data_IF_241271519128
#
_entry.id   IF_241271519128
#
_cell.length_a   1.000
_cell.length_b   1.000
_cell.length_c   1.000
_cell.angle_alpha   90.00
_cell.angle_beta   90.00
_cell.angle_gamma   90.00
#
_symmetry.space_group_name_H-M   'P 1'
#
loop_
_entity.id
_entity.type
_entity.pdbx_description
1 polymer ?
2 non-polymer ?
3 non-polymer ?
4 non-polymer ?
5 non-polymer ?
6 non-polymer ?
7 water ?
#
# COMPACT_ATOMS: atom_id res chain seq x y z
N UNK A 1 8.58 24.98 -11.17
CA UNK A 1 7.75 25.16 -9.98
C UNK A 1 8.20 24.22 -8.88
N UNK A 2 7.83 24.53 -7.64
CA UNK A 2 8.10 23.57 -6.57
C UNK A 2 7.19 22.36 -6.72
N UNK A 3 7.63 21.25 -6.15
CA UNK A 3 6.77 20.08 -6.10
C UNK A 3 5.77 20.32 -4.97
N UNK A 4 4.48 20.33 -5.32
CA UNK A 4 3.42 20.73 -4.40
C UNK A 4 2.68 19.52 -3.84
N UNK A 5 2.12 19.69 -2.66
CA UNK A 5 1.23 18.67 -2.13
C UNK A 5 0.03 18.51 -3.05
N UNK A 6 -0.54 17.30 -3.06
CA UNK A 6 -1.69 17.01 -3.89
C UNK A 6 -2.83 16.42 -3.07
N UNK A 7 -4.04 16.77 -3.47
CA UNK A 7 -5.26 16.15 -2.93
C UNK A 7 -6.15 15.75 -4.10
N UNK A 8 -7.36 15.34 -3.82
CA UNK A 8 -8.30 14.99 -4.87
C UNK A 8 -8.99 16.24 -5.41
N UNK A 9 -9.27 16.24 -6.72
CA UNK A 9 -9.98 17.38 -7.29
C UNK A 9 -11.47 17.31 -6.96
N UNK A 10 -12.02 16.11 -6.86
CA UNK A 10 -13.45 15.94 -6.59
C UNK A 10 -13.67 14.67 -5.78
N UNK A 11 -14.88 14.55 -5.24
CA UNK A 11 -15.22 13.38 -4.44
C UNK A 11 -15.31 12.14 -5.32
N UNK A 12 -14.80 11.02 -4.82
CA UNK A 12 -14.77 9.74 -5.52
C UNK A 12 -15.49 8.71 -4.67
N UNK A 13 -16.28 7.84 -5.30
CA UNK A 13 -17.06 6.84 -4.57
C UNK A 13 -16.86 5.46 -5.17
N UNK A 14 -16.84 4.45 -4.31
CA UNK A 14 -16.81 3.07 -4.75
C UNK A 14 -17.59 2.22 -3.75
N UNK A 15 -18.13 1.11 -4.23
CA UNK A 15 -18.75 0.12 -3.36
C UNK A 15 -18.05 -1.21 -3.56
N UNK A 16 -18.00 -1.99 -2.49
CA UNK A 16 -17.46 -3.32 -2.61
C UNK A 16 -17.70 -4.11 -1.35
N UNK A 17 -16.83 -5.09 -1.14
CA UNK A 17 -16.89 -5.95 0.03
C UNK A 17 -15.49 -6.07 0.62
N UNK A 18 -15.43 -6.22 1.93
CA UNK A 18 -14.14 -6.42 2.57
C UNK A 18 -13.63 -7.82 2.30
N UNK A 19 -12.37 -7.92 1.88
CA UNK A 19 -11.75 -9.23 1.65
C UNK A 19 -11.88 -10.13 2.86
N UNK A 20 -11.53 -9.62 4.04
CA UNK A 20 -11.49 -10.47 5.22
C UNK A 20 -12.83 -10.56 5.93
N UNK A 21 -13.57 -9.45 6.00
CA UNK A 21 -14.83 -9.47 6.72
C UNK A 21 -16.00 -9.95 5.88
N UNK A 22 -15.89 -9.87 4.55
CA UNK A 22 -17.02 -10.15 3.71
C UNK A 22 -18.12 -9.11 3.73
N UNK A 23 -17.93 -7.98 4.43
CA UNK A 23 -19.00 -7.01 4.62
C UNK A 23 -19.07 -6.02 3.47
N UNK A 24 -20.29 -5.71 3.05
CA UNK A 24 -20.49 -4.65 2.06
C UNK A 24 -20.03 -3.33 2.65
N UNK A 25 -19.38 -2.52 1.82
CA UNK A 25 -18.85 -1.25 2.31
C UNK A 25 -18.91 -0.21 1.21
N UNK A 26 -19.29 1.01 1.60
CA UNK A 26 -19.24 2.18 0.73
C UNK A 26 -17.98 2.97 1.07
N UNK A 27 -17.24 3.35 0.03
CA UNK A 27 -15.99 4.07 0.15
C UNK A 27 -16.15 5.44 -0.51
N UNK A 28 -15.81 6.50 0.22
CA UNK A 28 -15.90 7.86 -0.31
C UNK A 28 -14.57 8.54 -0.06
N UNK A 29 -13.91 8.96 -1.12
CA UNK A 29 -12.65 9.68 -1.03
C UNK A 29 -12.94 11.16 -1.23
N UNK A 30 -12.44 11.99 -0.33
CA UNK A 30 -12.72 13.43 -0.39
C UNK A 30 -11.43 14.24 -0.34
N UNK A 31 -11.43 15.43 -0.93
CA UNK A 31 -10.28 16.34 -0.77
C UNK A 31 -10.04 16.66 0.70
N UNK A 32 -8.80 17.04 0.99
CA UNK A 32 -8.44 17.40 2.35
C UNK A 32 -7.41 18.52 2.32
N UNK A 33 -7.33 19.34 3.37
CA UNK A 33 -6.39 20.47 3.37
C UNK A 33 -4.95 20.03 3.44
N UNK A 34 -4.06 21.01 3.24
CA UNK A 34 -2.63 20.78 3.32
C UNK A 34 -2.26 20.18 4.67
N UNK A 35 -1.29 19.27 4.67
CA UNK A 35 -0.73 18.64 5.86
C UNK A 35 -1.75 17.83 6.65
N UNK A 36 -2.86 17.45 6.01
CA UNK A 36 -3.78 16.50 6.63
C UNK A 36 -3.24 15.08 6.63
N UNK A 37 -2.56 14.69 5.55
CA UNK A 37 -2.26 13.29 5.31
C UNK A 37 -3.50 12.54 4.83
N UNK A 38 -3.37 11.22 4.80
CA UNK A 38 -4.49 10.34 4.49
C UNK A 38 -5.16 9.97 5.81
N UNK A 39 -6.45 10.27 5.94
CA UNK A 39 -7.17 10.02 7.19
C UNK A 39 -8.40 9.18 6.87
N UNK A 40 -8.52 8.02 7.51
CA UNK A 40 -9.69 7.18 7.37
C UNK A 40 -10.76 7.62 8.35
N UNK A 41 -12.02 7.48 7.94
CA UNK A 41 -13.12 7.91 8.77
C UNK A 41 -14.22 6.86 8.73
N UNK A 42 -14.61 6.36 9.90
CA UNK A 42 -15.69 5.37 10.02
C UNK A 42 -17.00 6.15 10.13
N UNK A 43 -17.68 6.30 9.01
CA UNK A 43 -18.90 7.11 9.00
C UNK A 43 -20.14 6.31 9.35
N UNK A 44 -20.00 5.01 9.58
CA UNK A 44 -21.09 4.25 10.18
C UNK A 44 -21.22 4.51 11.67
N UNK A 45 -20.26 5.23 12.26
CA UNK A 45 -20.28 5.58 13.68
C UNK A 45 -20.64 7.05 13.84
N UNK A 46 -21.32 7.35 14.95
CA UNK A 46 -21.78 8.71 15.22
C UNK A 46 -21.46 9.02 16.67
N UNK A 47 -20.55 9.98 16.95
CA UNK A 47 -19.74 10.74 15.99
C UNK A 47 -18.75 9.85 15.28
N UNK A 48 -18.18 10.33 14.16
CA UNK A 48 -17.24 9.48 13.44
C UNK A 48 -16.01 9.21 14.29
N UNK A 49 -15.30 8.14 13.94
CA UNK A 49 -13.94 7.91 14.42
C UNK A 49 -13.01 8.11 13.23
N UNK A 50 -12.05 9.01 13.37
CA UNK A 50 -11.06 9.29 12.34
C UNK A 50 -9.73 8.69 12.73
N UNK A 51 -9.11 7.96 11.81
CA UNK A 51 -7.82 7.33 12.07
C UNK A 51 -6.82 7.77 11.00
N UNK A 52 -5.86 8.63 11.32
CA UNK A 52 -4.78 8.93 10.38
C UNK A 52 -4.07 7.65 9.93
N UNK A 53 -3.79 7.56 8.63
CA UNK A 53 -3.09 6.40 8.07
C UNK A 53 -1.59 6.55 8.37
N UNK A 54 -1.25 6.30 9.63
CA UNK A 54 0.11 6.49 10.12
C UNK A 54 0.56 5.27 10.90
N UNK A 55 1.88 5.02 10.86
CA UNK A 55 2.44 3.85 11.51
C UNK A 55 2.01 3.76 12.97
N UNK A 56 1.90 4.91 13.66
CA UNK A 56 1.54 4.90 15.08
C UNK A 56 0.14 4.37 15.33
N UNK A 57 -0.71 4.30 14.31
CA UNK A 57 -2.07 3.78 14.49
C UNK A 57 -2.24 2.36 13.99
N UNK A 58 -1.16 1.69 13.60
CA UNK A 58 -1.27 0.30 13.18
C UNK A 58 -1.47 -0.58 14.42
N UNK A 59 -2.48 -1.44 14.36
CA UNK A 59 -2.83 -2.25 15.52
C UNK A 59 -2.66 -3.75 15.34
N UNK A 60 -2.89 -4.23 14.13
CA UNK A 60 -2.75 -5.64 13.82
C UNK A 60 -2.14 -5.78 12.44
N UNK A 61 -1.40 -6.87 12.22
CA UNK A 61 -0.77 -7.05 10.93
C UNK A 61 -0.86 -8.51 10.52
N UNK A 62 -2.00 -9.15 10.81
CA UNK A 62 -2.23 -10.54 10.44
C UNK A 62 -3.03 -10.57 9.14
N UNK A 63 -2.36 -10.93 8.05
CA UNK A 63 -2.97 -11.05 6.74
C UNK A 63 -3.50 -9.74 6.19
N UNK A 64 -3.21 -8.61 6.85
CA UNK A 64 -3.52 -7.27 6.34
C UNK A 64 -2.89 -6.27 7.29
N UNK A 65 -2.87 -5.01 6.88
CA UNK A 65 -2.50 -3.91 7.77
C UNK A 65 -3.79 -3.31 8.33
N UNK A 66 -3.92 -3.29 9.65
CA UNK A 66 -5.11 -2.82 10.34
C UNK A 66 -4.78 -1.57 11.15
N UNK A 67 -5.56 -0.51 10.95
CA UNK A 67 -5.47 0.69 11.77
C UNK A 67 -6.45 0.58 12.93
N UNK A 68 -6.07 1.14 14.09
CA UNK A 68 -6.91 1.04 15.28
C UNK A 68 -6.96 2.38 16.00
N UNK A 69 -8.11 2.65 16.61
CA UNK A 69 -8.29 3.82 17.46
C UNK A 69 -9.48 3.56 18.37
N UNK A 70 -9.33 3.85 19.66
CA UNK A 70 -10.40 3.51 20.58
C UNK A 70 -10.75 2.03 20.47
N UNK A 71 -12.03 1.73 20.28
CA UNK A 71 -12.47 0.34 20.20
C UNK A 71 -12.54 -0.18 18.78
N UNK A 72 -12.22 0.63 17.78
CA UNK A 72 -12.63 0.32 16.42
C UNK A 72 -11.41 0.26 15.50
N UNK A 73 -11.62 -0.31 14.33
CA UNK A 73 -10.53 -0.58 13.42
C UNK A 73 -10.93 -0.21 12.01
N UNK A 74 -9.91 -0.02 11.18
CA UNK A 74 -10.07 0.07 9.73
C UNK A 74 -9.12 -0.96 9.16
N UNK A 75 -9.66 -1.99 8.53
CA UNK A 75 -8.84 -3.13 8.11
C UNK A 75 -8.49 -3.04 6.62
N UNK A 76 -7.36 -3.65 6.27
CA UNK A 76 -6.90 -3.86 4.89
C UNK A 76 -6.72 -2.53 4.15
N UNK A 77 -5.88 -1.68 4.72
CA UNK A 77 -5.63 -0.37 4.13
C UNK A 77 -4.54 -0.39 3.07
N UNK A 78 -3.83 -1.51 2.92
CA UNK A 78 -2.57 -1.48 2.17
C UNK A 78 -2.78 -1.22 0.68
N UNK A 79 -3.86 -1.74 0.08
CA UNK A 79 -4.02 -1.58 -1.37
C UNK A 79 -4.47 -0.16 -1.74
N UNK A 80 -5.38 0.41 -0.96
CA UNK A 80 -5.76 1.80 -1.18
C UNK A 80 -4.57 2.72 -0.92
N UNK A 81 -3.84 2.49 0.16
CA UNK A 81 -2.68 3.35 0.42
C UNK A 81 -1.64 3.21 -0.67
N UNK A 82 -1.52 2.02 -1.27
CA UNK A 82 -0.56 1.86 -2.35
C UNK A 82 -0.94 2.75 -3.53
N UNK A 83 -2.24 2.79 -3.85
CA UNK A 83 -2.71 3.67 -4.92
C UNK A 83 -2.43 5.13 -4.60
N UNK A 84 -2.65 5.52 -3.34
CA UNK A 84 -2.41 6.89 -2.91
C UNK A 84 -0.94 7.26 -3.06
N UNK A 85 -0.06 6.39 -2.56
CA UNK A 85 1.37 6.58 -2.70
C UNK A 85 1.77 6.60 -4.17
N UNK A 86 1.32 5.62 -4.93
CA UNK A 86 1.68 5.54 -6.34
C UNK A 86 1.31 6.77 -7.13
N UNK A 87 0.21 7.43 -6.76
CA UNK A 87 -0.25 8.63 -7.45
C UNK A 87 0.22 9.92 -6.80
N UNK A 88 0.97 9.84 -5.70
CA UNK A 88 1.49 11.03 -5.06
C UNK A 88 0.44 11.86 -4.35
N UNK A 89 -0.55 11.21 -3.74
CA UNK A 89 -1.62 11.93 -3.05
C UNK A 89 -1.21 12.14 -1.61
N UNK A 90 -1.05 13.40 -1.21
CA UNK A 90 -0.64 13.72 0.15
C UNK A 90 -1.81 13.75 1.12
N UNK A 91 -2.93 14.34 0.71
CA UNK A 91 -3.99 14.70 1.63
C UNK A 91 -5.33 14.18 1.11
N UNK A 92 -6.03 13.42 1.95
CA UNK A 92 -7.36 12.94 1.55
C UNK A 92 -8.10 12.41 2.77
N UNK A 93 -9.42 12.52 2.74
CA UNK A 93 -10.27 11.80 3.68
C UNK A 93 -10.80 10.55 2.98
N UNK A 94 -10.73 9.42 3.68
CA UNK A 94 -11.22 8.15 3.17
C UNK A 94 -12.35 7.73 4.09
N UNK A 95 -13.59 7.94 3.66
CA UNK A 95 -14.76 7.58 4.45
C UNK A 95 -15.18 6.17 4.11
N UNK A 96 -15.48 5.39 5.15
CA UNK A 96 -15.89 3.99 5.00
C UNK A 96 -17.13 3.75 5.82
N UNK A 97 -18.10 3.03 5.24
CA UNK A 97 -19.31 2.67 5.97
C UNK A 97 -19.16 1.38 6.79
N UNK A 98 -17.96 0.83 6.86
CA UNK A 98 -17.71 -0.41 7.60
C UNK A 98 -16.22 -0.47 7.91
N UNK A 99 -15.83 -1.55 8.61
CA UNK A 99 -14.49 -1.61 9.19
C UNK A 99 -13.42 -2.10 8.24
N UNK A 100 -13.69 -2.22 6.95
CA UNK A 100 -12.66 -2.70 6.04
C UNK A 100 -12.79 -2.04 4.68
N UNK A 101 -11.64 -1.66 4.12
CA UNK A 101 -11.62 -1.11 2.75
C UNK A 101 -12.14 -2.17 1.79
N UNK A 102 -12.96 -1.81 0.80
CA UNK A 102 -13.37 -2.80 -0.21
C UNK A 102 -12.18 -3.33 -0.99
N UNK A 103 -12.18 -4.64 -1.24
CA UNK A 103 -11.07 -5.29 -1.94
C UNK A 103 -11.07 -4.99 -3.46
N UNK A 104 -12.22 -4.66 -4.04
CA UNK A 104 -12.37 -4.37 -5.48
C UNK A 104 -11.93 -5.63 -6.24
N UNK A 105 -10.99 -5.53 -7.18
CA UNK A 105 -10.53 -6.69 -7.93
C UNK A 105 -9.28 -7.32 -7.32
N UNK A 106 -8.90 -6.89 -6.12
CA UNK A 106 -7.74 -7.42 -5.45
C UNK A 106 -6.46 -6.66 -5.70
N UNK A 107 -6.49 -5.66 -6.57
CA UNK A 107 -5.32 -4.86 -6.91
C UNK A 107 -5.58 -3.39 -6.55
N UNK A 108 -4.65 -2.53 -6.96
CA UNK A 108 -4.89 -1.09 -6.88
C UNK A 108 -5.43 -0.51 -8.18
N UNK A 109 -5.69 -1.35 -9.18
CA UNK A 109 -6.16 -0.87 -10.46
C UNK A 109 -7.43 -0.07 -10.38
N UNK A 110 -8.48 -0.64 -9.76
CA UNK A 110 -9.73 0.14 -9.63
C UNK A 110 -9.55 1.45 -8.91
N UNK A 111 -8.72 1.49 -7.86
CA UNK A 111 -8.52 2.74 -7.13
C UNK A 111 -7.81 3.79 -7.99
N UNK A 112 -6.74 3.39 -8.70
CA UNK A 112 -6.04 4.41 -9.48
C UNK A 112 -6.94 4.91 -10.62
N UNK A 113 -7.78 4.03 -11.18
CA UNK A 113 -8.71 4.49 -12.20
C UNK A 113 -9.75 5.46 -11.62
N UNK A 114 -10.38 5.08 -10.50
CA UNK A 114 -11.41 5.94 -9.91
C UNK A 114 -10.85 7.31 -9.56
N UNK A 115 -9.63 7.34 -9.00
CA UNK A 115 -9.02 8.59 -8.59
C UNK A 115 -8.64 9.42 -9.81
N UNK A 116 -7.99 8.79 -10.78
CA UNK A 116 -7.56 9.56 -11.94
C UNK A 116 -8.73 9.98 -12.82
N UNK A 117 -9.88 9.31 -12.68
CA UNK A 117 -11.09 9.78 -13.36
C UNK A 117 -11.53 11.13 -12.82
N UNK A 118 -11.41 11.32 -11.51
CA UNK A 118 -11.78 12.60 -10.91
C UNK A 118 -10.66 13.61 -11.04
N UNK A 119 -9.42 13.16 -10.98
CA UNK A 119 -8.27 14.03 -11.06
C UNK A 119 -7.73 14.44 -9.70
N UNK A 120 -6.48 14.86 -9.71
CA UNK A 120 -5.83 15.41 -8.53
C UNK A 120 -5.76 16.93 -8.64
N UNK A 121 -5.45 17.56 -7.51
CA UNK A 121 -5.33 19.01 -7.44
C UNK A 121 -4.10 19.36 -6.62
N UNK A 122 -3.22 20.17 -7.19
CA UNK A 122 -2.08 20.66 -6.44
C UNK A 122 -2.52 21.72 -5.44
N UNK A 123 -1.86 21.72 -4.28
CA UNK A 123 -2.14 22.66 -3.20
C UNK A 123 -0.93 23.53 -2.95
N UNK A 124 -1.15 24.69 -2.33
CA UNK A 124 -0.08 25.69 -2.24
C UNK A 124 0.73 25.47 -0.96
N UNK A 125 1.43 24.33 -0.96
CA UNK A 125 2.39 24.00 0.08
C UNK A 125 3.36 22.99 -0.50
N UNK A 126 4.62 23.07 -0.09
CA UNK A 126 5.60 22.13 -0.61
C UNK A 126 5.30 20.71 -0.16
N UNK A 127 5.42 19.77 -1.10
CA UNK A 127 5.35 18.34 -0.78
C UNK A 127 6.58 17.94 0.02
N UNK A 128 6.37 17.24 1.12
CA UNK A 128 7.48 16.80 1.96
C UNK A 128 7.82 15.35 1.66
N UNK A 129 9.11 15.05 1.54
CA UNK A 129 9.59 13.70 1.29
C UNK A 129 10.43 13.24 2.47
N UNK A 130 10.44 11.93 2.72
CA UNK A 130 11.35 11.35 3.70
C UNK A 130 12.51 10.73 2.93
N UNK A 131 13.72 11.25 3.15
CA UNK A 131 14.92 10.77 2.48
C UNK A 131 15.69 9.86 3.42
N UNK A 132 15.94 8.62 2.97
CA UNK A 132 16.74 7.66 3.72
C UNK A 132 18.21 8.07 3.65
N UNK A 133 18.83 8.30 4.81
CA UNK A 133 20.23 8.72 4.84
C UNK A 133 21.20 7.60 5.15
N UNK A 134 20.75 6.55 5.80
CA UNK A 134 21.60 5.39 6.02
C UNK A 134 20.73 4.16 6.16
N UNK A 135 21.37 3.00 6.08
CA UNK A 135 20.64 1.75 6.11
C UNK A 135 19.92 1.55 7.44
N UNK A 136 18.69 1.06 7.35
CA UNK A 136 17.85 0.68 8.47
C UNK A 136 17.25 -0.67 8.12
N UNK A 137 17.25 -1.61 9.07
CA UNK A 137 16.72 -2.91 8.71
C UNK A 137 16.08 -3.57 9.91
N UNK A 138 15.18 -4.51 9.62
CA UNK A 138 14.65 -5.40 10.64
C UNK A 138 14.67 -6.79 10.07
N UNK A 139 14.87 -7.77 10.95
CA UNK A 139 14.87 -9.17 10.59
C UNK A 139 14.04 -9.95 11.59
N UNK A 140 13.43 -11.03 11.12
CA UNK A 140 12.79 -11.99 12.01
C UNK A 140 13.01 -13.36 11.39
N UNK A 141 13.90 -14.14 11.99
CA UNK A 141 14.30 -15.36 11.33
C UNK A 141 14.94 -15.03 10.00
N UNK A 142 14.50 -15.72 8.96
CA UNK A 142 15.02 -15.50 7.61
C UNK A 142 14.33 -14.34 6.88
N UNK A 143 13.31 -13.73 7.49
CA UNK A 143 12.60 -12.62 6.86
C UNK A 143 13.36 -11.32 7.11
N UNK A 144 13.38 -10.45 6.10
CA UNK A 144 14.12 -9.20 6.22
C UNK A 144 13.39 -8.09 5.48
N UNK A 145 13.49 -6.88 6.04
CA UNK A 145 12.99 -5.67 5.39
C UNK A 145 14.00 -4.57 5.63
N UNK A 146 14.45 -3.90 4.57
CA UNK A 146 15.58 -2.97 4.67
C UNK A 146 15.25 -1.69 3.92
N UNK A 147 15.67 -0.55 4.47
CA UNK A 147 15.74 0.72 3.74
C UNK A 147 17.20 1.01 3.48
N UNK A 148 17.52 1.41 2.25
CA UNK A 148 18.87 1.88 1.93
C UNK A 148 18.78 3.20 1.18
N UNK A 149 19.77 4.07 1.30
CA UNK A 149 19.72 5.33 0.55
C UNK A 149 19.72 5.08 -0.96
N UNK A 150 18.99 5.92 -1.67
CA UNK A 150 18.91 5.85 -3.13
C UNK A 150 18.29 7.14 -3.63
N UNK A 151 18.88 7.71 -4.68
CA UNK A 151 18.40 9.00 -5.21
C UNK A 151 17.25 8.73 -6.18
N UNK A 152 16.08 8.49 -5.61
CA UNK A 152 14.87 8.10 -6.30
C UNK A 152 13.99 7.28 -5.38
N UNK A 153 13.15 6.44 -5.96
CA UNK A 153 12.33 5.51 -5.19
C UNK A 153 12.31 4.18 -5.92
N UNK A 154 12.75 3.13 -5.23
CA UNK A 154 12.93 1.83 -5.83
C UNK A 154 12.48 0.78 -4.82
N UNK A 155 11.83 -0.28 -5.28
CA UNK A 155 11.38 -1.35 -4.42
C UNK A 155 11.78 -2.67 -5.04
N UNK A 156 12.46 -3.52 -4.27
CA UNK A 156 12.75 -4.88 -4.70
C UNK A 156 12.18 -5.84 -3.67
N UNK A 157 11.85 -7.05 -4.15
CA UNK A 157 11.18 -8.00 -3.29
C UNK A 157 11.54 -9.40 -3.75
N UNK A 158 11.67 -10.31 -2.79
CA UNK A 158 11.85 -11.73 -3.08
C UNK A 158 10.94 -12.51 -2.17
N UNK A 159 10.19 -13.45 -2.77
CA UNK A 159 9.39 -14.40 -2.02
C UNK A 159 10.02 -15.77 -2.17
N UNK A 160 9.58 -16.71 -1.34
CA UNK A 160 10.10 -18.08 -1.41
C UNK A 160 9.01 -19.00 -0.87
N UNK A 161 8.11 -19.43 -1.76
CA UNK A 161 7.03 -20.33 -1.38
C UNK A 161 7.42 -21.76 -1.75
N UNK A 162 7.38 -22.65 -0.77
CA UNK A 162 7.62 -24.08 -1.01
C UNK A 162 6.31 -24.67 -1.51
N UNK A 163 6.01 -24.38 -2.78
CA UNK A 163 4.72 -24.72 -3.36
C UNK A 163 4.95 -24.99 -4.84
N UNK A 164 4.30 -26.01 -5.41
CA UNK A 164 4.63 -26.38 -6.81
C UNK A 164 4.24 -25.33 -7.85
N UNK A 165 3.37 -24.38 -7.53
CA UNK A 165 3.07 -23.30 -8.47
C UNK A 165 4.12 -22.20 -8.39
N UNK A 166 5.00 -22.24 -7.40
CA UNK A 166 6.00 -21.21 -7.18
C UNK A 166 7.43 -21.67 -7.43
N UNK A 167 7.74 -22.92 -7.09
CA UNK A 167 9.08 -23.44 -7.29
C UNK A 167 9.47 -23.35 -8.77
N UNK A 168 10.68 -22.87 -9.02
CA UNK A 168 11.17 -22.73 -10.37
C UNK A 168 10.70 -21.49 -11.10
N UNK A 169 9.96 -20.60 -10.43
CA UNK A 169 9.59 -19.31 -10.98
C UNK A 169 10.47 -18.21 -10.38
N UNK A 170 10.62 -17.06 -11.03
CA UNK A 170 11.70 -16.16 -10.59
C UNK A 170 11.59 -15.75 -9.10
N UNK A 171 10.37 -15.47 -8.64
CA UNK A 171 9.95 -14.99 -7.32
C UNK A 171 10.76 -13.77 -6.84
N UNK A 172 11.38 -13.03 -7.75
CA UNK A 172 12.13 -11.85 -7.37
C UNK A 172 11.82 -10.75 -8.37
N UNK A 173 11.71 -9.51 -7.90
CA UNK A 173 11.43 -8.41 -8.82
C UNK A 173 11.94 -7.12 -8.21
N UNK A 174 12.41 -6.23 -9.08
CA UNK A 174 12.90 -4.91 -8.68
C UNK A 174 12.29 -3.88 -9.62
N UNK A 175 11.67 -2.85 -9.06
CA UNK A 175 11.03 -1.82 -9.89
C UNK A 175 11.49 -0.46 -9.41
N UNK A 176 11.85 0.39 -10.36
CA UNK A 176 12.21 1.78 -10.09
C UNK A 176 10.97 2.65 -10.31
N UNK A 177 10.53 3.32 -9.25
CA UNK A 177 9.35 4.19 -9.28
C UNK A 177 9.73 5.66 -9.23
N UNK A 178 10.95 6.00 -9.65
CA UNK A 178 11.35 7.40 -9.64
C UNK A 178 10.64 8.19 -10.72
N UNK A 179 10.15 7.52 -11.75
CA UNK A 179 9.30 8.12 -12.75
C UNK A 179 7.89 7.57 -12.59
N UNK A 180 7.11 7.57 -13.65
CA UNK A 180 5.68 7.27 -13.53
C UNK A 180 5.35 5.84 -13.98
N UNK A 181 6.04 4.85 -13.43
CA UNK A 181 5.85 3.46 -13.83
C UNK A 181 4.91 2.66 -12.93
N UNK A 182 4.46 3.26 -11.81
CA UNK A 182 3.62 2.52 -10.86
C UNK A 182 2.38 1.94 -11.54
N UNK A 183 1.65 2.77 -12.29
CA UNK A 183 0.41 2.33 -12.89
C UNK A 183 0.66 1.13 -13.80
N UNK A 184 1.67 1.24 -14.67
CA UNK A 184 1.97 0.16 -15.61
C UNK A 184 2.55 -1.06 -14.92
N UNK A 185 3.47 -0.85 -13.98
CA UNK A 185 4.28 -1.96 -13.46
C UNK A 185 3.55 -2.78 -12.41
N UNK A 186 2.84 -2.15 -11.47
CA UNK A 186 2.35 -2.93 -10.34
C UNK A 186 0.91 -2.66 -9.95
N UNK A 187 0.29 -1.58 -10.46
CA UNK A 187 -1.01 -1.21 -9.88
C UNK A 187 -2.06 -2.30 -10.02
N UNK A 188 -1.98 -3.10 -11.08
CA UNK A 188 -3.00 -4.10 -11.37
C UNK A 188 -2.63 -5.49 -10.84
N UNK A 189 -1.57 -5.60 -10.07
CA UNK A 189 -1.17 -6.91 -9.54
C UNK A 189 -2.09 -7.29 -8.38
N UNK A 190 -2.76 -8.44 -8.51
CA UNK A 190 -3.80 -8.84 -7.56
C UNK A 190 -3.23 -9.56 -6.35
N UNK A 191 -3.95 -9.42 -5.24
CA UNK A 191 -3.68 -10.23 -4.06
C UNK A 191 -3.87 -11.72 -4.38
N UNK A 192 -3.36 -12.57 -3.49
CA UNK A 192 -3.40 -14.00 -3.75
C UNK A 192 -3.44 -14.76 -2.43
N UNK A 193 -4.01 -15.96 -2.50
CA UNK A 193 -4.02 -16.81 -1.34
C UNK A 193 -4.20 -18.24 -1.78
N UNK A 194 -4.26 -19.14 -0.80
CA UNK A 194 -4.18 -20.56 -1.04
C UNK A 194 -5.47 -21.22 -0.60
N UNK A 195 -6.12 -21.92 -1.53
CA UNK A 195 -7.38 -22.58 -1.26
C UNK A 195 -7.32 -23.50 -0.05
N UNK A 196 -6.16 -24.13 0.16
CA UNK A 196 -5.96 -25.02 1.29
C UNK A 196 -6.27 -24.34 2.62
N UNK A 197 -5.99 -23.03 2.71
CA UNK A 197 -6.10 -22.26 3.94
C UNK A 197 -7.51 -21.74 4.23
N UNK A 198 -8.48 -21.92 3.33
CA UNK A 198 -9.67 -21.07 3.38
C UNK A 198 -10.51 -21.38 4.62
N UNK A 199 -10.60 -22.65 5.04
CA UNK A 199 -11.37 -22.98 6.23
C UNK A 199 -10.75 -22.39 7.49
N UNK A 200 -9.43 -22.53 7.63
CA UNK A 200 -8.76 -21.90 8.77
C UNK A 200 -8.97 -20.40 8.74
N UNK A 201 -8.73 -19.78 7.58
CA UNK A 201 -8.85 -18.33 7.47
C UNK A 201 -10.25 -17.88 7.87
N UNK A 202 -11.28 -18.54 7.33
CA UNK A 202 -12.62 -18.08 7.64
C UNK A 202 -12.94 -18.26 9.12
N UNK A 203 -12.36 -19.28 9.76
CA UNK A 203 -12.55 -19.47 11.18
C UNK A 203 -11.94 -18.34 12.00
N UNK A 204 -11.00 -17.58 11.42
CA UNK A 204 -10.37 -16.43 12.05
C UNK A 204 -10.96 -15.11 11.58
N UNK A 205 -12.11 -15.15 10.90
CA UNK A 205 -12.69 -13.95 10.27
C UNK A 205 -11.71 -13.32 9.27
N UNK A 206 -11.08 -14.17 8.47
CA UNK A 206 -10.20 -13.77 7.38
C UNK A 206 -10.69 -14.39 6.08
N UNK A 207 -10.49 -13.66 4.98
CA UNK A 207 -10.84 -14.10 3.63
C UNK A 207 -12.32 -14.44 3.47
N UNK A 208 -13.19 -13.95 4.34
CA UNK A 208 -14.62 -14.27 4.23
C UNK A 208 -15.22 -13.74 2.93
N UNK A 209 -14.63 -12.70 2.35
CA UNK A 209 -15.05 -12.16 1.09
C UNK A 209 -14.19 -12.54 -0.08
N UNK A 210 -13.20 -13.41 0.11
CA UNK A 210 -12.25 -13.70 -0.96
C UNK A 210 -12.79 -14.72 -1.95
N UNK A 211 -12.54 -14.45 -3.23
CA UNK A 211 -12.97 -15.35 -4.28
C UNK A 211 -12.05 -15.17 -5.47
N UNK A 212 -12.27 -15.96 -6.51
CA UNK A 212 -11.54 -15.73 -7.76
C UNK A 212 -11.91 -14.40 -8.40
N UNK A 213 -12.99 -13.77 -7.96
CA UNK A 213 -13.33 -12.44 -8.47
C UNK A 213 -12.43 -11.34 -7.93
N UNK A 214 -11.71 -11.57 -6.82
CA UNK A 214 -10.91 -10.50 -6.24
C UNK A 214 -9.55 -10.97 -5.74
N UNK A 215 -9.09 -12.13 -6.18
CA UNK A 215 -7.82 -12.67 -5.74
C UNK A 215 -7.38 -13.77 -6.69
N UNK A 216 -6.08 -13.97 -6.77
CA UNK A 216 -5.54 -15.18 -7.39
C UNK A 216 -5.63 -16.27 -6.33
N UNK A 217 -6.43 -17.29 -6.61
CA UNK A 217 -6.64 -18.38 -5.66
C UNK A 217 -5.81 -19.58 -6.14
N UNK A 218 -4.85 -20.00 -5.32
CA UNK A 218 -3.89 -21.02 -5.70
C UNK A 218 -4.28 -22.34 -5.05
N UNK A 219 -4.51 -23.36 -5.88
CA UNK A 219 -4.83 -24.71 -5.41
C UNK A 219 -3.52 -25.43 -5.10
N UNK A 220 -3.61 -26.76 -4.93
CA UNK A 220 -2.42 -27.51 -4.54
C UNK A 220 -1.41 -27.57 -5.68
N UNK A 221 -1.89 -27.68 -6.92
CA UNK A 221 -0.99 -27.86 -8.04
C UNK A 221 -1.31 -26.96 -9.23
N UNK A 222 -2.14 -25.94 -9.04
CA UNK A 222 -2.52 -25.08 -10.16
C UNK A 222 -3.17 -23.82 -9.62
N UNK A 223 -3.19 -22.79 -10.47
CA UNK A 223 -4.00 -21.61 -10.18
C UNK A 223 -5.45 -21.90 -10.54
N UNK A 224 -6.36 -21.52 -9.65
CA UNK A 224 -7.78 -21.80 -9.85
C UNK A 224 -8.43 -20.86 -10.86
N UNK A 225 -7.98 -19.61 -10.92
CA UNK A 225 -8.54 -18.64 -11.86
C UNK A 225 -8.37 -19.13 -13.28
N UNK A 226 -9.49 -19.22 -13.99
CA UNK A 226 -9.45 -19.73 -15.35
C UNK A 226 -8.93 -18.68 -16.33
N UNK A 227 -9.09 -17.39 -16.02
CA UNK A 227 -8.84 -16.34 -17.01
C UNK A 227 -7.37 -15.94 -17.15
N UNK A 228 -6.51 -16.26 -16.19
CA UNK A 228 -5.08 -16.11 -16.39
C UNK A 228 -4.50 -14.92 -15.65
N UNK A 229 -3.16 -14.88 -15.63
CA UNK A 229 -2.43 -13.86 -14.88
C UNK A 229 -2.30 -12.57 -15.67
N UNK A 230 -2.23 -11.46 -14.93
CA UNK A 230 -2.04 -10.15 -15.54
C UNK A 230 -0.57 -9.85 -15.79
N UNK A 231 0.31 -10.49 -15.02
CA UNK A 231 1.76 -10.43 -15.20
C UNK A 231 2.27 -11.83 -14.90
N UNK A 232 3.29 -12.27 -15.64
CA UNK A 232 3.84 -13.58 -15.32
C UNK A 232 4.40 -13.61 -13.91
N UNK A 233 4.84 -12.45 -13.38
CA UNK A 233 5.35 -12.34 -12.01
C UNK A 233 4.35 -11.60 -11.12
N UNK A 234 3.06 -11.90 -11.27
CA UNK A 234 2.06 -11.11 -10.57
C UNK A 234 2.19 -11.27 -9.05
N UNK A 235 2.60 -12.45 -8.57
CA UNK A 235 2.67 -12.66 -7.14
C UNK A 235 3.68 -11.72 -6.49
N UNK A 236 4.91 -11.70 -6.98
CA UNK A 236 5.90 -10.83 -6.34
C UNK A 236 5.59 -9.37 -6.62
N UNK A 237 5.00 -9.05 -7.77
CA UNK A 237 4.61 -7.66 -7.99
C UNK A 237 3.52 -7.22 -7.01
N UNK A 238 2.63 -8.12 -6.63
CA UNK A 238 1.65 -7.72 -5.62
C UNK A 238 2.32 -7.45 -4.28
N UNK A 239 3.34 -8.25 -3.93
CA UNK A 239 4.10 -7.98 -2.71
C UNK A 239 4.75 -6.60 -2.74
N UNK A 240 5.23 -6.18 -3.92
CA UNK A 240 5.75 -4.81 -4.06
C UNK A 240 4.64 -3.80 -3.84
N UNK A 241 3.46 -4.05 -4.43
CA UNK A 241 2.32 -3.17 -4.21
C UNK A 241 1.99 -3.05 -2.73
N UNK A 242 1.94 -4.18 -2.02
CA UNK A 242 1.71 -4.15 -0.57
C UNK A 242 2.76 -3.33 0.13
N UNK A 243 4.03 -3.50 -0.26
CA UNK A 243 5.11 -2.76 0.39
C UNK A 243 4.95 -1.26 0.21
N UNK A 244 4.60 -0.82 -1.00
CA UNK A 244 4.44 0.62 -1.25
C UNK A 244 3.35 1.18 -0.36
N UNK A 245 2.24 0.45 -0.22
CA UNK A 245 1.15 0.91 0.63
C UNK A 245 1.51 0.92 2.11
N UNK A 246 2.14 -0.14 2.59
CA UNK A 246 2.59 -0.16 3.98
C UNK A 246 3.61 0.94 4.26
N UNK A 247 4.53 1.18 3.30
CA UNK A 247 5.52 2.24 3.47
C UNK A 247 4.86 3.61 3.55
N UNK A 248 3.68 3.76 2.93
CA UNK A 248 3.06 5.07 2.94
C UNK A 248 2.48 5.43 4.31
N UNK A 249 2.46 4.46 5.25
CA UNK A 249 2.14 4.79 6.62
C UNK A 249 3.16 5.71 7.26
N UNK A 250 4.31 5.95 6.60
CA UNK A 250 5.19 7.03 7.07
C UNK A 250 4.53 8.38 6.94
N UNK A 251 3.53 8.51 6.07
CA UNK A 251 2.83 9.77 5.86
C UNK A 251 3.38 10.65 4.75
N UNK A 252 4.46 10.21 4.08
CA UNK A 252 5.11 11.01 3.05
C UNK A 252 5.76 10.07 2.04
N UNK A 253 5.94 10.57 0.82
CA UNK A 253 6.69 9.82 -0.19
C UNK A 253 8.13 9.62 0.26
N UNK A 254 8.70 8.48 -0.15
CA UNK A 254 10.05 8.09 0.23
C UNK A 254 11.04 8.41 -0.87
N UNK A 255 12.22 8.88 -0.48
CA UNK A 255 13.38 8.94 -1.36
C UNK A 255 14.35 7.91 -0.82
N UNK A 256 14.40 6.76 -1.45
CA UNK A 256 15.25 5.68 -1.01
C UNK A 256 14.81 4.39 -1.66
N UNK A 257 15.39 3.31 -1.18
CA UNK A 257 15.14 1.98 -1.73
C UNK A 257 14.68 1.05 -0.61
N UNK A 258 13.63 0.29 -0.88
CA UNK A 258 13.14 -0.75 0.01
C UNK A 258 13.49 -2.10 -0.58
N UNK A 259 13.98 -3.03 0.26
CA UNK A 259 14.19 -4.40 -0.16
C UNK A 259 13.50 -5.32 0.84
N UNK A 260 12.65 -6.20 0.34
CA UNK A 260 11.91 -7.14 1.18
C UNK A 260 12.32 -8.55 0.81
N UNK A 261 12.54 -9.37 1.82
CA UNK A 261 12.80 -10.79 1.63
C UNK A 261 11.83 -11.56 2.51
N UNK A 262 10.82 -12.18 1.89
CA UNK A 262 9.82 -12.97 2.60
C UNK A 262 9.12 -12.15 3.67
N UNK A 263 9.10 -10.84 3.49
CA UNK A 263 8.52 -9.90 4.43
C UNK A 263 7.01 -9.77 4.19
N UNK A 264 6.33 -9.16 5.13
CA UNK A 264 4.91 -8.94 5.03
C UNK A 264 4.54 -7.76 5.88
N UNK A 265 3.24 -7.63 6.15
CA UNK A 265 2.76 -6.42 6.81
C UNK A 265 3.38 -6.23 8.18
N UNK A 266 3.57 -7.33 8.93
CA UNK A 266 4.10 -7.21 10.27
C UNK A 266 5.51 -6.65 10.25
N UNK A 267 6.37 -7.22 9.41
CA UNK A 267 7.75 -6.74 9.36
C UNK A 267 7.84 -5.36 8.71
N UNK A 268 6.98 -5.06 7.74
CA UNK A 268 6.97 -3.72 7.15
C UNK A 268 6.71 -2.67 8.22
N UNK A 269 5.74 -2.94 9.11
CA UNK A 269 5.42 -2.03 10.20
C UNK A 269 6.58 -1.93 11.18
N UNK A 270 7.24 -3.05 11.49
CA UNK A 270 8.39 -2.98 12.37
C UNK A 270 9.50 -2.15 11.75
N UNK A 271 9.67 -2.23 10.42
CA UNK A 271 10.69 -1.42 9.77
C UNK A 271 10.36 0.07 9.89
N UNK A 272 9.10 0.44 9.67
CA UNK A 272 8.71 1.84 9.81
C UNK A 272 8.94 2.33 11.22
N UNK A 273 8.62 1.50 12.22
CA UNK A 273 8.76 1.94 13.59
C UNK A 273 10.23 2.13 13.97
N UNK A 274 11.11 1.24 13.54
CA UNK A 274 12.50 1.44 13.88
C UNK A 274 13.10 2.60 13.08
N UNK A 275 12.64 2.81 11.84
CA UNK A 275 13.08 3.97 11.08
C UNK A 275 12.69 5.27 11.79
N UNK A 276 11.42 5.37 12.20
CA UNK A 276 10.95 6.59 12.85
C UNK A 276 11.76 6.87 14.12
N UNK A 277 12.14 5.82 14.86
CA UNK A 277 12.94 6.01 16.07
C UNK A 277 14.37 6.39 15.76
N UNK A 278 14.88 5.95 14.61
CA UNK A 278 16.27 6.12 14.21
C UNK A 278 16.39 7.42 13.40
N UNK A 279 16.20 8.55 14.09
CA UNK A 279 16.05 9.83 13.40
C UNK A 279 17.31 10.25 12.64
N UNK A 280 18.49 9.75 13.04
CA UNK A 280 19.69 10.09 12.26
C UNK A 280 19.68 9.44 10.89
N UNK A 281 18.82 8.45 10.68
CA UNK A 281 18.78 7.72 9.43
C UNK A 281 17.90 8.36 8.37
N UNK A 282 17.21 9.47 8.67
CA UNK A 282 16.35 10.05 7.66
C UNK A 282 16.18 11.54 7.91
N UNK A 283 15.74 12.25 6.88
CA UNK A 283 15.44 13.67 6.97
C UNK A 283 14.24 13.97 6.10
N UNK A 284 13.62 15.13 6.34
CA UNK A 284 12.49 15.61 5.54
C UNK A 284 13.01 16.66 4.56
N UNK A 285 12.68 16.48 3.28
CA UNK A 285 13.19 17.35 2.23
C UNK A 285 12.03 17.81 1.36
N UNK A 286 12.23 18.96 0.72
CA UNK A 286 11.31 19.55 -0.24
C UNK A 286 12.11 19.97 -1.47
N UNK A 287 11.41 20.27 -2.56
CA UNK A 287 12.07 20.62 -3.81
C UNK A 287 11.45 21.89 -4.38
N UNK A 288 12.21 23.00 -4.35
CA UNK A 288 11.66 24.22 -4.91
C UNK A 288 11.70 24.24 -6.43
N UNK A 289 12.39 23.29 -7.06
CA UNK A 289 12.38 23.12 -8.51
C UNK A 289 12.15 21.66 -8.83
N UNK A 290 11.02 21.36 -9.49
CA UNK A 290 10.74 19.96 -9.80
C UNK A 290 11.81 19.35 -10.70
N UNK A 291 12.50 20.17 -11.49
CA UNK A 291 13.48 19.64 -12.44
C UNK A 291 14.71 19.07 -11.75
N UNK A 292 15.01 19.48 -10.51
CA UNK A 292 16.17 18.93 -9.82
C UNK A 292 15.78 17.94 -8.74
N UNK A 293 14.59 17.47 -8.78
CA UNK A 293 14.17 16.46 -7.82
C UNK A 293 14.42 15.07 -8.39
N UNK A 294 14.59 14.06 -7.54
CA UNK A 294 14.90 12.71 -8.03
C UNK A 294 13.68 11.86 -8.35
N UNK A 295 12.47 12.40 -8.16
CA UNK A 295 11.24 11.72 -8.48
C UNK A 295 10.40 12.68 -9.31
N UNK A 296 9.75 12.17 -10.35
CA UNK A 296 8.88 12.98 -11.18
C UNK A 296 7.44 12.47 -11.07
N UNK A 297 6.49 13.38 -11.21
CA UNK A 297 5.08 13.04 -11.07
C UNK A 297 4.32 13.40 -12.34
N UNK A 298 3.24 12.64 -12.60
CA UNK A 298 2.46 12.98 -13.76
C UNK A 298 1.61 14.23 -13.49
N UNK A 299 1.05 14.76 -14.57
CA UNK A 299 0.15 15.88 -14.45
C UNK A 299 -1.03 15.49 -13.55
N UNK A 300 -1.58 16.43 -12.77
CA UNK A 300 -2.72 16.13 -11.89
C UNK A 300 -3.97 15.74 -12.65
X LIG B 1 -5.30 -13.69 2.07
X LIG B 1 -7.69 -16.02 -0.14
X LIG B 1 -8.84 -15.81 -0.89
X LIG B 1 -9.60 -16.90 -1.28
X LIG B 1 -9.22 -18.19 -0.92
X LIG B 1 -0.46 -11.35 0.26
X LIG B 1 -1.65 -10.95 1.13
X LIG B 1 -2.82 -11.88 0.87
X LIG B 1 -4.17 -11.48 1.45
X LIG B 1 -5.62 -12.61 -0.26
X LIG B 1 -6.51 -13.76 -0.67
X LIG B 1 -6.80 -14.85 0.30
X LIG B 1 -6.20 -14.85 1.66
X LIG B 1 -11.23 -19.03 -1.89
X LIG B 1 -11.78 -20.37 -2.37
X LIG B 1 -11.75 -21.46 -1.51
X LIG B 1 -12.24 -22.69 -1.93
X LIG B 1 -12.77 -22.81 -3.21
X LIG B 1 -12.80 -21.72 -4.07
X LIG B 1 -12.30 -20.50 -3.65
X LIG B 1 -8.07 -18.39 -0.19
X LIG B 1 -7.30 -17.30 0.20
X LIG B 1 -2.06 -9.51 0.82
X LIG B 1 -0.54 -12.80 3.10
X LIG B 1 -9.21 -14.55 -1.24
X LIG B 1 -5.04 -12.58 1.10
X LIG B 1 -2.23 -8.54 1.87
X LIG B 1 -4.82 -13.65 3.15
X LIG B 1 -9.98 -19.30 -1.30
X LIG B 1 -2.24 -9.17 -0.30
X LIG B 1 -2.60 -7.23 1.50
X LIG B 1 -0.18 -10.12 3.28
X LIG B 1 -2.27 -10.82 3.75
X LIG B 1 -1.16 -11.12 2.86
X LIG C 1 -5.41 -13.63 2.14
X LIG C 1 -7.73 -15.98 -0.15
X LIG C 1 -7.41 -17.27 0.24
X LIG C 1 -8.17 -18.34 -0.21
X LIG C 1 -9.25 -18.11 -1.04
X LIG C 1 -1.75 -10.85 3.15
X LIG C 1 -1.84 -10.88 1.63
X LIG C 1 -2.94 -11.83 1.18
X LIG C 1 -4.34 -11.40 1.60
X LIG C 1 -5.75 -12.52 -0.16
X LIG C 1 -6.61 -13.69 -0.61
X LIG C 1 -6.87 -14.81 0.34
X LIG C 1 -6.27 -14.80 1.70
X LIG C 1 -11.29 -18.97 -1.95
X LIG C 1 -11.78 -20.35 -2.40
X LIG C 1 -11.65 -21.43 -1.55
X LIG C 1 -12.08 -22.69 -1.93
X LIG C 1 -12.64 -22.86 -3.19
X LIG C 1 -12.76 -21.78 -4.06
X LIG C 1 -12.33 -20.53 -3.67
X LIG C 1 -9.56 -16.82 -1.44
X LIG C 1 -8.80 -15.75 -0.99
X LIG C 1 -2.13 -9.49 1.06
X LIG C 1 -0.41 -11.73 -0.82
X LIG C 1 -6.36 -17.54 1.06
X LIG C 1 -5.18 -12.51 1.19
X LIG C 1 -2.31 -8.38 1.95
X LIG C 1 -4.93 -13.61 3.22
X LIG C 1 -9.98 -19.21 -1.47
X LIG C 1 -2.24 -9.29 -0.10
X LIG C 1 -2.57 -7.14 1.36
X LIG C 1 0.85 -10.65 1.34
X LIG C 1 0.06 -12.78 1.63
X LIG C 1 -0.28 -11.52 0.97
X LIG D 1 -2.04 -7.21 -0.71
X LIG E 1 -21.83 -2.39 9.81
X LIG F 1 0.63 -19.00 -19.79
X LIG G 1 6.07 -10.31 8.16
X LIG H 1 -14.52 -1.98 14.38
#
# INVERSE_FOLDING_TARGET
SMIKQRTLKNIIRATGVGLHSGEKVYLTLKPAPVDTGIVFCRTDLDPVVEIPARAENVGETTMSTTLVKGDVKVDTVEHLLSAMAGLGIDNAYVELSASEVPIMDGSAGPFVFLIQSAGLQEQEAAKKFIRIKREVSVEEGDKRAVFVPFDGFKVSFEIDFDHPVFRGRTQQASVDFSSTSFVKEVSRARTFGFMRDIEYLRSQNLALGGSVENAIVVDENRVLNEDGLRYEDEFVKHKILDAIGDLYLLGNSLIGEFRGFKSGHALNNQLLRTLIADKDAWEVVTFEDARTAPISYMRPAAAV
HUM C10 C12 C13 C15 C16 C01 C02 C03 C04 C06 C07 C08 C09 C18 C19 C20 C21 C22 C23 C24 C25 C26 C27 C32 F14 N05 N29 O11 O17 O28 O30 O33 O34 S31
JCG C10 C12 C13 C15 C16 C01 C02 C03 C04 C06 C07 C08 C09 C18 C19 C20 C21 C22 C23 C24 C25 C26 C27 C32 F14 N05 N29 O11 O17 O28 O30 O33 O34 S31
ZN ZN
CA CA
CA CA
CL CL
CL CL
#
